data_IF_690917509630
#
_entry.id   IF_690917509630
#
_cell.length_a   1.000
_cell.length_b   1.000
_cell.length_c   1.000
_cell.angle_alpha   90.00
_cell.angle_beta   90.00
_cell.angle_gamma   90.00
#
_symmetry.space_group_name_H-M   'P 1'
#
loop_
_entity.id
_entity.type
_entity.pdbx_description
1 polymer ?
#
# COMPACT_ATOMS: atom_id res chain seq x y z
N UNK A 1 -2.01 10.31 -0.85
CA UNK A 1 -2.23 10.29 0.27
C UNK A 1 -3.37 11.17 0.36
N UNK A 2 -2.56 13.15 0.06
CA UNK A 2 -3.19 13.72 0.95
C UNK A 2 -4.92 14.02 -0.15
N UNK A 3 -4.99 13.76 -1.79
CA UNK A 3 -6.05 13.42 -2.03
C UNK A 3 -7.30 12.62 -1.74
N UNK A 4 -6.74 11.64 -0.98
CA UNK A 4 -7.50 10.96 0.07
C UNK A 4 -7.50 10.89 1.35
N UNK A 5 -6.71 12.28 1.73
CA UNK A 5 -7.04 12.25 3.67
C UNK A 5 -6.31 11.06 4.35
N UNK A 6 -5.55 10.63 3.46
CA UNK A 6 -4.95 9.26 4.06
C UNK A 6 -3.21 9.75 4.20
N UNK A 7 -3.43 9.77 6.00
CA UNK A 7 -2.41 9.58 6.70
C UNK A 7 -1.34 8.74 6.98
N UNK A 8 -0.48 8.90 7.52
CA UNK A 8 1.00 7.67 7.90
C UNK A 8 0.41 6.65 8.59
N UNK A 9 -0.42 7.05 10.07
CA UNK A 9 -0.77 6.04 10.60
C UNK A 9 -2.25 5.11 9.63
N UNK A 10 -2.33 5.59 8.93
CA UNK A 10 -2.92 4.50 8.20
C UNK A 10 -2.65 3.54 7.11
N UNK A 11 -1.71 3.81 6.71
CA UNK A 11 -0.36 3.48 5.99
C UNK A 11 -0.02 2.36 6.44
N UNK A 12 0.58 2.98 7.99
CA UNK A 12 0.97 1.81 9.28
C UNK A 12 0.23 0.41 9.23
N UNK A 13 -1.24 1.57 9.31
CA UNK A 13 -2.49 0.18 9.38
C UNK A 13 -2.82 -0.58 8.46
N UNK A 14 -2.44 -0.68 7.99
CA UNK A 14 -3.11 -0.85 6.04
C UNK A 14 -1.73 -2.29 5.93
N UNK A 15 -0.32 -1.62 6.29
CA UNK A 15 0.44 -2.84 6.14
C UNK A 15 0.80 -3.77 7.27
N UNK A 16 0.54 -3.69 8.43
CA UNK A 16 0.30 -4.21 9.60
C UNK A 16 -1.03 -5.33 9.74
N UNK A 17 -2.21 -5.04 9.05
CA UNK A 17 -3.43 -5.78 9.06
C UNK A 17 -3.88 -6.09 7.80
N UNK A 18 -3.31 -5.61 6.90
CA UNK A 18 -3.30 -5.60 5.45
C UNK A 18 -3.33 -7.61 5.11
N UNK A 19 -3.30 -7.50 3.51
CA UNK A 19 -1.98 -8.86 3.05
C UNK A 19 -1.72 -8.69 1.36
N UNK A 20 -0.67 -9.14 1.06
CA UNK A 20 -0.07 -9.06 0.08
C UNK A 20 -1.15 -9.10 -0.97
N UNK A 21 -2.03 -8.58 -1.63
CA UNK A 21 -2.78 -8.38 -2.55
C UNK A 21 -2.24 -9.60 -3.54
N UNK A 22 -1.19 -8.79 -4.27
CA UNK A 22 -0.13 -9.29 -5.66
C UNK A 22 1.02 -8.77 -5.77
N UNK A 23 1.96 -9.72 -6.20
CA UNK A 23 3.17 -9.31 -6.46
C UNK A 23 3.53 -8.91 -7.99
N UNK A 24 4.42 -7.73 -8.03
CA UNK A 24 4.46 -7.23 -9.44
C UNK A 24 6.28 -7.16 -10.06
N UNK A 25 6.37 -8.90 -10.30
CA UNK A 25 7.66 -9.22 -10.22
C UNK A 25 7.85 -8.85 -11.69
N UNK A 26 7.48 -8.13 -12.47
CA UNK A 26 8.17 -8.32 -14.25
C UNK A 26 8.67 -5.97 -14.55
N UNK A 27 8.43 -5.66 -13.38
CA UNK A 27 9.02 -4.42 -13.71
C UNK A 27 10.65 -4.09 -13.31
N UNK A 28 11.31 -3.93 -14.49
CA UNK A 28 13.08 -3.61 -14.80
C UNK A 28 13.41 -2.84 -13.20
N UNK A 29 12.45 -2.28 -12.80
CA UNK A 29 13.14 -1.30 -11.48
C UNK A 29 12.74 -2.47 -10.10
N UNK A 30 12.47 -3.53 -10.26
CA UNK A 30 12.37 -4.58 -9.00
C UNK A 30 11.30 -4.77 -8.80
N UNK A 31 11.38 -6.12 -7.84
CA UNK A 31 9.92 -6.52 -7.20
C UNK A 31 8.84 -5.57 -6.85
N UNK A 32 7.68 -5.12 -6.85
CA UNK A 32 7.00 -4.10 -5.96
C UNK A 32 5.60 -5.54 -5.23
N UNK A 33 5.05 -4.44 -4.46
CA UNK A 33 4.16 -5.15 -3.74
C UNK A 33 2.86 -4.71 -3.43
N UNK A 34 1.65 -4.88 -3.59
CA UNK A 34 0.62 -4.35 -3.68
C UNK A 34 -0.34 -5.05 -2.30
N UNK A 35 -0.34 -4.41 -1.14
CA UNK A 35 -0.74 -4.73 0.20
C UNK A 35 -2.37 -4.08 -0.27
N UNK A 36 -3.69 -4.85 0.42
CA UNK A 36 -4.86 -4.50 0.38
C UNK A 36 -5.36 -4.69 1.76
N UNK A 37 -5.29 -3.81 2.26
CA UNK A 37 -5.95 -3.31 3.86
C UNK A 37 -6.74 -2.20 4.10
N UNK A 38 -7.53 -2.21 5.47
CA UNK A 38 -8.03 -0.98 5.71
C UNK A 38 -7.58 0.03 6.40
N UNK A 39 -7.58 1.77 6.01
CA UNK A 39 -7.58 2.04 6.73
C UNK A 39 -7.88 2.22 8.26
N UNK A 40 -7.38 3.36 8.92
CA UNK A 40 -7.78 3.32 10.48
C UNK A 40 -9.31 3.69 10.32
N UNK A 41 -10.08 4.19 10.10
CA UNK A 41 -11.36 4.33 9.89
C UNK A 41 -11.96 2.95 8.85
N UNK A 42 -11.26 2.37 8.54
CA UNK A 42 -12.05 1.11 7.56
C UNK A 42 -12.37 1.39 5.96
N UNK A 43 -11.86 2.77 5.80
CA UNK A 43 -11.76 2.69 4.09
C UNK A 43 -11.04 1.74 3.57
N UNK A 44 -11.56 1.42 2.51
CA UNK A 44 -10.44 0.20 2.20
C UNK A 44 -9.51 0.76 1.08
N UNK A 45 -7.77 0.45 1.41
CA UNK A 45 -6.88 1.04 1.10
C UNK A 45 -6.05 -0.05 0.00
N UNK A 46 -5.23 0.23 -0.40
CA UNK A 46 -3.77 -0.10 -1.56
C UNK A 46 -2.91 0.50 -1.49
N UNK A 47 -1.73 -0.01 -0.72
CA UNK A 47 -0.36 0.64 -0.42
C UNK A 47 0.67 -0.51 -1.26
N UNK A 48 1.21 0.15 -2.66
CA UNK A 48 2.48 0.01 -2.98
C UNK A 48 3.60 0.06 -2.84
N UNK A 49 4.31 -0.70 -2.69
CA UNK A 49 5.47 -0.78 -1.87
C UNK A 49 7.02 -2.00 -2.42
N UNK A 50 8.18 -1.65 -2.21
CA UNK A 50 9.01 -2.20 -2.38
C UNK A 50 9.81 -2.72 -1.11
N UNK A 51 10.83 -3.83 -1.29
CA UNK A 51 12.36 -3.55 -0.12
C UNK A 51 13.30 -2.95 -1.22
N UNK A 52 13.85 -2.36 0.07
CA UNK A 52 15.25 -2.39 -0.91
C UNK A 52 16.17 -3.59 -0.40
N UNK A 53 17.69 -3.71 -1.21
CA UNK A 53 18.83 -4.56 -0.55
C UNK A 53 18.74 -4.61 0.69
N UNK A 54 19.14 -3.60 1.50
CA UNK A 54 19.26 -3.29 3.35
C UNK A 54 18.41 -3.59 3.83
N UNK A 55 16.82 -3.95 3.04
CA UNK A 55 15.53 -4.63 4.25
C UNK A 55 14.91 -3.29 4.70
N UNK A 56 15.11 -2.64 3.91
CA UNK A 56 14.30 -0.67 4.03
C UNK A 56 13.11 -1.34 3.23
N UNK A 57 11.73 -0.85 3.84
CA UNK A 57 10.26 -1.17 3.00
C UNK A 57 10.30 0.78 2.42
N UNK A 58 10.29 0.40 0.92
CA UNK A 58 9.75 2.29 0.38
C UNK A 58 8.25 1.82 0.65
N UNK A 59 7.41 2.89 0.44
CA UNK A 59 6.15 3.62 -0.13
C UNK A 59 6.45 3.81 -1.49
N UNK A 60 5.78 3.39 -2.21
CA UNK A 60 5.34 4.19 -3.80
C UNK A 60 4.01 5.15 -3.91
N UNK A 61 3.49 4.51 -3.69
CA UNK A 61 1.98 5.17 -4.24
C UNK A 61 1.14 4.48 -2.83
N UNK A 62 0.10 5.59 -2.53
CA UNK A 62 -0.99 5.12 -1.54
C UNK A 62 -2.52 5.50 -1.99
N UNK A 63 -3.49 4.60 -1.91
CA UNK A 63 -4.90 5.14 -2.71
C UNK A 63 -5.37 4.19 -1.74
N UNK A 64 -7.05 5.26 -1.66
CA UNK A 64 -8.42 4.79 -1.68
C UNK A 64 -8.78 3.99 -2.63
N UNK A 65 -9.45 2.86 -2.20
CA UNK A 65 -10.52 2.50 -3.25
C UNK A 65 -11.59 3.00 -2.94
N UNK A 66 -12.04 3.66 -3.75
CA UNK A 66 -13.86 4.00 -4.00
C UNK A 66 -14.51 3.18 -4.88
N UNK A 67 -15.37 2.76 -3.93
CA UNK A 67 -16.13 1.72 -4.31
C UNK A 67 -16.75 2.41 -5.64
N UNK A 68 -16.75 1.76 -6.78
CA UNK A 68 -17.42 1.84 -8.03
C UNK A 68 -18.94 1.23 -7.62
N UNK A 69 -19.26 2.66 -7.63
CA UNK A 69 -21.10 2.59 -7.46
C UNK A 69 -21.44 2.94 -8.62
#
# INVERSE_FOLDING_TARGET
MLDDELERDDVEHVILKGRVQRKLSEDRRGTRYRIEGPAKDGRPVHVICRFKADGNLIIITVYALMEDV
#
